data_IF_941380506365
#
_entry.id   IF_941380506365
#
_cell.length_a   1.000
_cell.length_b   1.000
_cell.length_c   1.000
_cell.angle_alpha   90.00
_cell.angle_beta   90.00
_cell.angle_gamma   90.00
#
_symmetry.space_group_name_H-M   'P 1'
#
loop_
_entity.id
_entity.type
_entity.pdbx_description
1 polymer ?
#
# COMPACT_ATOMS: atom_id res chain seq x y z
N UNK A 1 -2.53 22.02 8.20
CA UNK A 1 -2.41 24.06 8.56
C UNK A 1 -3.43 23.59 9.97
N UNK A 2 -3.93 22.60 10.11
CA UNK A 2 -4.53 22.54 11.94
C UNK A 2 -3.90 22.35 12.98
N UNK A 3 -3.08 21.56 12.84
CA UNK A 3 -1.84 20.69 13.57
C UNK A 3 -0.35 21.67 13.70
N UNK A 4 -0.23 22.32 12.42
CA UNK A 4 0.64 23.38 11.91
C UNK A 4 0.27 24.96 11.36
N UNK A 5 0.11 25.72 12.49
CA UNK A 5 -0.10 27.44 12.59
C UNK A 5 1.03 27.75 11.03
N UNK A 6 2.20 27.23 11.20
CA UNK A 6 3.10 27.88 10.54
C UNK A 6 3.17 27.65 8.89
N UNK A 7 2.38 26.38 8.86
CA UNK A 7 2.10 26.16 7.57
C UNK A 7 1.51 26.89 6.73
N UNK A 8 0.29 27.88 7.61
CA UNK A 8 -0.67 29.07 6.58
C UNK A 8 0.45 29.85 6.32
N UNK A 9 1.17 30.35 7.10
CA UNK A 9 2.35 31.22 6.59
C UNK A 9 3.27 30.92 5.98
N UNK A 10 3.35 30.09 5.56
CA UNK A 10 4.29 29.18 4.35
C UNK A 10 3.09 29.04 2.99
N UNK A 11 2.60 29.00 2.75
CA UNK A 11 1.21 28.86 1.86
C UNK A 11 1.23 29.78 0.46
N UNK A 12 1.75 29.46 -0.43
CA UNK A 12 1.59 30.45 -1.16
C UNK A 12 1.48 29.50 -2.63
N UNK A 13 0.56 30.17 -4.10
CA UNK A 13 0.62 29.57 -5.61
C UNK A 13 1.78 29.55 -6.30
N UNK A 14 2.83 29.48 -6.02
CA UNK A 14 4.11 29.19 -6.00
C UNK A 14 4.28 27.80 -5.34
N UNK A 15 4.23 27.51 -4.07
CA UNK A 15 4.12 26.13 -3.65
C UNK A 15 3.22 25.11 -4.08
N UNK A 16 2.09 25.84 -4.45
CA UNK A 16 0.59 24.85 -5.00
C UNK A 16 1.26 24.32 -6.64
N UNK A 17 1.97 25.26 -7.56
CA UNK A 17 2.84 25.01 -8.95
C UNK A 17 3.75 23.82 -8.15
N UNK A 18 4.45 24.07 -7.43
CA UNK A 18 5.53 22.93 -7.65
C UNK A 18 5.41 21.72 -7.12
N UNK A 19 3.97 21.75 -6.00
CA UNK A 19 3.33 20.44 -5.60
C UNK A 19 2.25 19.73 -7.11
N UNK A 20 2.01 20.56 -7.74
CA UNK A 20 1.17 20.18 -8.57
C UNK A 20 2.34 19.62 -9.80
N UNK A 21 3.41 20.37 -10.26
CA UNK A 21 4.31 19.56 -11.27
C UNK A 21 4.97 18.36 -10.48
N UNK A 22 5.22 17.73 -9.22
CA UNK A 22 5.80 16.88 -8.69
C UNK A 22 4.89 15.88 -8.48
N UNK A 23 3.53 16.07 -8.16
CA UNK A 23 2.46 15.21 -8.45
C UNK A 23 2.27 14.68 -10.25
N UNK A 24 2.25 15.70 -11.17
CA UNK A 24 2.67 15.17 -12.48
C UNK A 24 3.16 14.01 -12.83
N UNK A 25 4.86 14.30 -12.17
CA UNK A 25 5.77 13.35 -12.20
C UNK A 25 5.93 11.93 -11.45
N UNK A 26 5.10 11.96 -10.37
CA UNK A 26 4.74 10.73 -9.46
C UNK A 26 3.53 10.31 -9.90
N UNK A 27 2.54 10.59 -10.75
CA UNK A 27 1.15 9.86 -11.36
C UNK A 27 2.09 9.40 -12.38
N UNK A 28 2.65 10.25 -13.63
CA UNK A 28 3.53 9.54 -14.33
C UNK A 28 4.52 8.44 -14.27
N UNK A 29 5.15 8.47 -13.03
CA UNK A 29 6.13 7.15 -12.76
C UNK A 29 4.68 6.28 -11.94
N UNK A 30 3.96 6.11 -11.44
CA UNK A 30 2.70 5.12 -10.99
C UNK A 30 2.08 4.78 -12.63
N UNK A 31 1.73 5.62 -13.06
CA UNK A 31 1.13 4.98 -14.54
C UNK A 31 2.34 3.82 -15.30
N UNK A 32 3.67 3.99 -14.90
CA UNK A 32 4.46 3.53 -14.95
C UNK A 32 4.85 2.08 -15.11
N UNK A 33 4.89 2.21 -13.66
CA UNK A 33 5.24 0.73 -12.50
C UNK A 33 3.25 0.08 -12.66
N UNK A 34 2.51 0.41 -13.36
CA UNK A 34 1.07 -0.24 -13.06
C UNK A 34 1.02 -1.38 -14.26
N UNK A 35 1.18 -2.43 -13.79
CA UNK A 35 0.27 -3.81 -14.95
C UNK A 35 -1.08 -3.34 -15.37
N UNK A 36 -0.96 -3.79 -16.75
CA UNK A 36 -2.11 -4.06 -17.30
C UNK A 36 -3.38 -4.55 -16.38
N UNK A 37 -4.69 -4.12 -16.27
CA UNK A 37 -5.32 -4.64 -15.72
C UNK A 37 -5.12 -4.31 -14.08
N UNK A 38 -4.55 -3.28 -14.12
CA UNK A 38 -3.82 -2.57 -12.91
C UNK A 38 -4.57 -1.80 -12.37
N UNK A 39 -4.91 -1.76 -10.45
CA UNK A 39 -6.09 -0.21 -10.36
C UNK A 39 -4.79 1.01 -9.48
N UNK A 40 -5.52 1.99 -9.94
CA UNK A 40 -4.07 3.08 -9.39
C UNK A 40 -5.42 3.81 -8.73
N UNK A 41 -5.43 4.06 -6.99
CA UNK A 41 -6.28 5.14 -6.26
C UNK A 41 -5.15 6.27 -5.93
N UNK A 42 -5.42 7.55 -6.59
CA UNK A 42 -4.99 9.02 -6.43
C UNK A 42 -5.75 9.65 -5.39
N UNK A 43 -5.04 10.16 -3.89
CA UNK A 43 -5.42 10.76 -3.31
C UNK A 43 -5.16 11.91 -2.68
N UNK A 44 -5.20 13.29 -2.28
CA UNK A 44 -4.85 13.95 -2.20
C UNK A 44 -5.50 15.04 -0.46
N UNK A 45 -4.72 15.46 0.28
CA UNK A 45 -5.77 16.38 1.37
C UNK A 45 -5.80 17.77 0.87
N UNK A 46 -5.95 18.38 -0.86
CA UNK A 46 -5.47 19.40 -0.82
C UNK A 46 -7.01 19.74 -1.58
N UNK A 47 -7.38 21.12 -1.74
CA UNK A 47 -8.94 21.35 -2.25
C UNK A 47 -8.84 22.03 -3.80
N UNK A 48 -7.32 22.16 -3.88
CA UNK A 48 -6.74 23.16 -5.38
C UNK A 48 -7.24 21.87 -6.73
N UNK A 49 -7.70 22.23 -7.65
CA UNK A 49 -8.40 21.69 -9.21
C UNK A 49 -7.33 20.78 -9.30
N UNK A 50 -6.04 22.64 -9.53
CA UNK A 50 -5.13 21.97 -10.82
C UNK A 50 -4.04 20.70 -9.82
N UNK A 51 -4.18 20.70 -8.36
CA UNK A 51 -3.73 19.39 -7.97
C UNK A 51 -4.31 17.99 -7.94
N UNK A 52 -5.73 17.96 -8.16
CA UNK A 52 -6.80 16.72 -8.18
C UNK A 52 -7.12 16.68 -9.36
N UNK A 53 -8.52 16.87 -9.96
CA UNK A 53 -8.58 17.29 -11.03
C UNK A 53 -7.85 16.73 -12.37
N UNK A 54 -7.56 18.00 -12.57
CA UNK A 54 -6.34 18.51 -13.58
C UNK A 54 -5.33 17.30 -13.56
N UNK A 55 -4.93 16.92 -12.44
CA UNK A 55 -3.77 15.65 -12.67
C UNK A 55 -4.25 14.68 -13.15
N UNK A 56 -5.35 14.01 -12.79
CA UNK A 56 -6.06 12.83 -13.21
C UNK A 56 -6.66 13.27 -14.34
N UNK A 57 -7.27 13.80 -14.85
CA UNK A 57 -7.49 14.35 -16.34
C UNK A 57 -6.26 14.25 -17.35
N UNK A 58 -4.99 14.68 -16.98
CA UNK A 58 -3.90 15.22 -17.98
C UNK A 58 -3.30 13.61 -18.16
N UNK A 59 -3.37 12.84 -16.71
CA UNK A 59 -2.97 11.58 -16.93
C UNK A 59 -3.70 10.62 -18.17
N UNK A 60 -4.67 10.75 -17.69
CA UNK A 60 -5.99 9.84 -18.56
C UNK A 60 -6.23 9.98 -20.09
N UNK A 61 -5.89 11.70 -20.62
CA UNK A 61 -5.75 12.33 -21.68
C UNK A 61 -3.77 11.82 -22.48
N UNK A 62 -3.19 12.02 -21.62
CA UNK A 62 -1.60 11.21 -21.59
C UNK A 62 -1.87 9.39 -22.08
N UNK A 63 -2.71 8.85 -21.54
CA UNK A 63 -2.24 7.75 -21.58
C UNK A 63 -3.95 6.93 -22.04
N UNK A 64 -3.92 6.86 -23.19
CA UNK A 64 -5.41 6.37 -23.72
C UNK A 64 -6.07 4.59 -23.09
N UNK A 65 -4.64 4.17 -22.29
CA UNK A 65 -5.37 2.75 -21.89
C UNK A 65 -5.33 3.53 -19.92
N UNK A 66 -5.72 4.28 -19.88
CA UNK A 66 -5.99 4.91 -18.60
C UNK A 66 -7.37 5.41 -18.46
N UNK A 67 -8.29 4.93 -17.50
CA UNK A 67 -9.29 5.27 -17.23
C UNK A 67 -9.76 5.52 -16.08
N UNK A 68 -10.66 6.82 -15.60
CA UNK A 68 -11.10 6.87 -14.54
C UNK A 68 -12.72 6.54 -14.10
N UNK A 69 -12.29 5.70 -13.13
CA UNK A 69 -13.44 4.80 -12.81
C UNK A 69 -14.46 5.54 -12.21
N UNK A 70 -16.15 4.95 -11.87
CA UNK A 70 -16.67 5.83 -10.92
C UNK A 70 -16.66 5.42 -9.72
N UNK A 71 -16.68 5.83 -8.64
CA UNK A 71 -16.40 5.75 -7.01
C UNK A 71 -17.76 6.88 -6.71
N UNK A 72 -18.24 7.57 -7.21
CA UNK A 72 -19.36 8.78 -6.75
C UNK A 72 -20.26 8.34 -5.92
N UNK A 73 -20.79 6.80 -6.35
CA UNK A 73 -21.10 6.20 -5.55
C UNK A 73 -20.91 5.89 -3.35
N UNK A 74 -19.76 6.51 -3.47
CA UNK A 74 -19.32 6.72 -2.15
C UNK A 74 -20.43 7.94 -1.12
N UNK A 75 -20.93 8.89 -2.23
CA UNK A 75 -21.11 9.60 -2.07
C UNK A 75 -22.62 9.57 -1.15
N UNK A 76 -23.39 8.23 -1.30
CA UNK A 76 -24.18 7.58 -0.60
C UNK A 76 -23.91 6.87 1.02
N UNK A 77 -22.96 6.58 1.12
CA UNK A 77 -22.14 5.77 2.32
C UNK A 77 -22.33 6.87 3.18
N UNK A 78 -21.31 8.00 2.63
CA UNK A 78 -20.54 8.92 3.28
C UNK A 78 -21.05 10.55 3.65
N UNK A 79 -21.65 10.90 4.68
CA UNK A 79 -22.16 12.02 4.40
C UNK A 79 -20.93 13.20 4.51
N UNK A 80 -21.70 14.29 3.36
CA UNK A 80 -20.27 15.32 3.54
C UNK A 80 -19.53 14.88 1.88
N UNK A 81 -19.69 14.11 1.50
CA UNK A 81 -18.98 13.57 -0.28
C UNK A 81 -19.32 14.12 -1.23
N UNK A 82 -18.84 15.06 -1.79
CA UNK A 82 -19.28 15.53 -3.61
C UNK A 82 -18.58 15.28 -4.12
N UNK A 83 -19.58 14.85 -5.72
CA UNK A 83 -18.50 14.48 -6.82
C UNK A 83 -17.30 15.54 -7.22
N UNK A 84 -16.24 14.83 -7.77
CA UNK A 84 -15.03 15.52 -8.39
C UNK A 84 -16.12 16.97 -9.57
N UNK A 85 -14.68 17.61 -9.78
CA UNK A 85 -15.15 18.83 -10.51
C UNK A 85 -15.14 18.41 -12.18
N UNK A 86 -15.54 18.58 -13.02
CA UNK A 86 -15.46 18.51 -14.49
C UNK A 86 -14.16 18.51 -15.40
N UNK A 87 -13.67 17.69 -15.43
CA UNK A 87 -14.34 16.95 -16.50
C UNK A 87 -13.99 15.47 -15.58
N UNK A 88 -14.10 15.39 -14.04
CA UNK A 88 -13.72 14.35 -13.30
C UNK A 88 -14.39 14.30 -12.22
N UNK A 89 -16.20 13.84 -12.76
CA UNK A 89 -16.89 13.78 -12.30
C UNK A 89 -17.25 12.55 -11.39
N UNK A 90 -16.62 11.88 -11.78
CA UNK A 90 -16.46 10.60 -11.19
C UNK A 90 -15.53 9.86 -9.86
N UNK A 91 -14.50 11.03 -9.77
CA UNK A 91 -13.94 10.86 -8.55
C UNK A 91 -15.02 12.05 -7.10
N UNK A 92 -14.23 11.60 -6.40
CA UNK A 92 -15.05 11.91 -4.80
C UNK A 92 -14.22 13.28 -4.56
N UNK A 93 -14.91 14.00 -3.67
CA UNK A 93 -14.38 15.35 -2.76
C UNK A 93 -15.24 15.20 -1.41
N UNK A 94 -14.24 14.87 -0.31
CA UNK A 94 -14.82 15.17 1.04
C UNK A 94 -14.67 16.30 1.39
N UNK A 95 -15.67 16.91 1.94
CA UNK A 95 -15.65 18.32 2.16
C UNK A 95 -16.08 18.80 3.66
N UNK A 96 -15.36 19.07 4.84
CA UNK A 96 -15.57 19.92 5.31
C UNK A 96 -16.78 21.44 5.29
N UNK A 97 -17.53 21.47 6.24
CA UNK A 97 -17.97 20.95 7.14
C UNK A 97 -19.31 19.94 7.08
N UNK A 98 -19.73 19.21 5.84
CA UNK A 98 -20.21 18.58 5.71
C UNK A 98 -19.87 16.63 6.00
N UNK A 99 -18.72 17.19 6.03
CA UNK A 99 -17.64 15.51 6.04
C UNK A 99 -17.32 15.66 7.42
N UNK A 100 -16.95 14.80 8.49
CA UNK A 100 -16.86 14.77 9.85
C UNK A 100 -15.16 14.54 9.92
N UNK A 101 -14.41 15.14 9.07
CA UNK A 101 -12.56 14.99 9.07
C UNK A 101 -12.09 16.21 8.56
N UNK A 102 -10.80 15.79 8.20
CA UNK A 102 -10.46 16.66 7.23
C UNK A 102 -10.84 16.69 5.87
N UNK A 103 -10.56 17.45 5.05
CA UNK A 103 -10.94 17.44 3.29
C UNK A 103 -9.96 16.15 2.50
N UNK A 104 -10.38 15.64 1.51
CA UNK A 104 -9.62 14.97 0.79
C UNK A 104 -10.20 14.81 -0.86
N UNK A 105 -9.54 14.13 -1.41
CA UNK A 105 -10.25 14.20 -2.82
C UNK A 105 -9.65 12.73 -3.13
N UNK A 106 -10.38 11.89 -3.80
CA UNK A 106 -10.27 10.62 -4.36
C UNK A 106 -10.47 10.70 -5.80
N UNK A 107 -9.71 9.59 -6.36
CA UNK A 107 -9.66 9.54 -8.19
C UNK A 107 -9.08 7.78 -8.22
N UNK A 108 -9.97 7.22 -8.07
CA UNK A 108 -9.98 5.64 -8.53
C UNK A 108 -9.40 5.32 -10.42
N UNK A 109 -8.09 5.07 -11.12
CA UNK A 109 -8.49 4.78 -12.44
C UNK A 109 -7.65 3.28 -12.48
N UNK A 110 -8.63 2.96 -13.26
CA UNK A 110 -7.64 1.54 -14.21
C UNK A 110 -6.98 1.08 -15.33
N UNK A 111 -5.84 0.48 -15.21
CA UNK A 111 -5.28 0.47 -16.61
C UNK A 111 -5.52 -0.71 -17.60
N UNK A 112 -6.37 -0.87 -18.97
CA UNK A 112 -6.77 -1.44 -19.41
C UNK A 112 -5.82 -3.12 -19.35
N UNK A 113 -6.60 -3.70 -20.20
CA UNK A 113 -5.52 -5.16 -20.62
C UNK A 113 -5.82 -5.98 -19.32
N UNK A 114 -4.97 -7.28 -19.35
CA UNK A 114 -5.05 -8.31 -18.53
C UNK A 114 -3.30 -8.23 -18.70
N UNK A 115 -3.11 -8.70 -17.11
CA UNK A 115 -1.84 -9.12 -16.68
C UNK A 115 -1.74 -10.60 -16.38
N UNK A 116 -1.39 -11.56 -17.23
CA UNK A 116 -1.37 -13.30 -16.77
C UNK A 116 -0.27 -13.58 -16.27
N UNK A 117 0.89 -12.72 -15.61
CA UNK A 117 1.88 -12.72 -15.45
C UNK A 117 1.97 -12.73 -13.91
N UNK A 118 1.25 -13.93 -12.85
CA UNK A 118 1.81 -13.91 -12.01
C UNK A 118 3.33 -14.17 -11.86
N UNK A 119 4.02 -12.89 -10.98
CA UNK A 119 5.45 -12.85 -10.50
C UNK A 119 5.68 -14.47 -9.77
N UNK A 120 6.47 -15.40 -10.51
CA UNK A 120 7.11 -16.27 -9.88
C UNK A 120 7.94 -15.74 -8.13
N UNK A 121 7.44 -16.50 -6.87
CA UNK A 121 8.17 -16.36 -6.04
C UNK A 121 9.50 -16.37 -5.97
N UNK A 122 10.06 -14.93 -5.83
CA UNK A 122 11.54 -14.18 -6.40
C UNK A 122 12.16 -14.67 -4.32
N UNK A 123 11.37 -14.47 -3.84
CA UNK A 123 11.77 -14.45 -2.20
C UNK A 123 12.60 -13.35 -2.06
N UNK A 124 13.80 -13.45 -0.88
CA UNK A 124 15.14 -12.56 -1.16
C UNK A 124 16.49 -13.51 -0.45
N UNK A 125 17.43 -12.41 -1.28
CA UNK A 125 18.46 -13.44 -1.29
C UNK A 125 19.28 -12.96 -0.57
N UNK A 126 19.41 -12.01 0.30
CA UNK A 126 20.26 -11.70 1.30
C UNK A 126 19.64 -11.75 2.70
N UNK A 127 18.81 -13.10 3.34
CA UNK A 127 18.52 -13.94 4.42
C UNK A 127 19.13 -14.33 4.66
N UNK A 128 19.49 -14.52 6.00
CA UNK A 128 20.52 -15.70 6.61
C UNK A 128 19.79 -17.22 6.41
N UNK A 129 20.17 -18.11 6.29
CA UNK A 129 20.04 -19.68 6.14
C UNK A 129 19.20 -20.11 7.74
N UNK A 130 17.90 -20.94 8.06
CA UNK A 130 17.56 -21.26 8.97
C UNK A 130 18.44 -22.54 9.45
N UNK A 131 19.04 -22.41 10.15
CA UNK A 131 19.76 -23.69 10.71
C UNK A 131 19.09 -24.90 11.48
N UNK A 132 18.07 -24.36 12.40
CA UNK A 132 17.52 -25.45 13.04
C UNK A 132 16.03 -24.75 13.41
N UNK A 133 15.22 -25.45 13.39
CA UNK A 133 13.39 -24.91 13.46
C UNK A 133 13.01 -25.52 14.38
N UNK A 134 13.43 -26.61 15.23
CA UNK A 134 13.07 -27.15 17.14
C UNK A 134 12.69 -26.16 17.51
N UNK A 135 13.03 -25.16 18.06
CA UNK A 135 12.86 -24.06 18.46
C UNK A 135 11.57 -23.49 18.55
N UNK A 136 11.15 -23.09 17.13
CA UNK A 136 9.93 -23.29 16.87
C UNK A 136 8.77 -24.22 16.58
N UNK A 137 9.14 -25.15 16.41
CA UNK A 137 8.03 -26.29 16.56
C UNK A 137 7.74 -26.38 17.87
N UNK A 138 8.78 -26.63 19.07
CA UNK A 138 8.59 -26.86 20.38
C UNK A 138 7.40 -25.69 20.81
N UNK A 139 8.05 -24.19 20.63
CA UNK A 139 6.95 -23.44 20.22
C UNK A 139 5.22 -23.54 20.33
N UNK A 140 5.64 -23.47 18.86
CA UNK A 140 4.16 -23.97 17.85
C UNK A 140 3.36 -24.98 18.65
N UNK A 141 3.81 -26.07 19.16
CA UNK A 141 3.38 -27.59 19.89
C UNK A 141 2.80 -27.42 21.14
N UNK A 142 3.60 -26.30 21.73
CA UNK A 142 3.51 -25.62 23.41
C UNK A 142 2.04 -24.96 23.27
N UNK A 143 1.63 -24.10 22.93
CA UNK A 143 1.28 -23.04 22.57
C UNK A 143 -0.20 -22.03 21.59
N UNK A 144 0.18 -23.51 20.86
CA UNK A 144 -0.95 -23.15 18.88
C UNK A 144 -1.69 -24.11 19.15
N UNK A 145 -2.85 -24.20 18.80
CA UNK A 145 -3.82 -25.39 17.98
C UNK A 145 -3.36 -26.18 17.12
N UNK A 146 -3.51 -27.31 17.15
CA UNK A 146 -2.35 -28.38 15.66
C UNK A 146 -3.08 -27.68 14.80
N UNK A 147 -4.26 -26.60 14.49
CA UNK A 147 -4.56 -26.41 12.64
C UNK A 147 -3.70 -25.16 12.95
N UNK A 148 -3.50 -23.75 13.75
CA UNK A 148 -2.72 -22.80 13.61
C UNK A 148 -1.10 -22.96 13.29
N UNK A 149 -0.97 -24.30 14.07
CA UNK A 149 0.65 -24.91 13.84
C UNK A 149 0.93 -25.39 12.81
N UNK A 150 0.17 -25.90 12.08
CA UNK A 150 0.37 -27.03 10.76
C UNK A 150 0.26 -25.58 9.65
N UNK A 151 -0.46 -24.48 9.70
CA UNK A 151 -1.07 -23.38 8.44
C UNK A 151 0.15 -22.71 8.75
N UNK A 152 1.08 -22.36 9.77
CA UNK A 152 2.54 -21.56 9.84
C UNK A 152 3.67 -22.66 9.42
N UNK A 153 3.76 -24.07 9.46
CA UNK A 153 4.86 -25.03 9.09
C UNK A 153 4.56 -25.10 7.92
N UNK A 154 3.19 -24.87 7.04
CA UNK A 154 3.06 -25.37 5.61
C UNK A 154 3.93 -24.12 4.75
N UNK A 155 3.73 -23.00 5.32
CA UNK A 155 4.55 -21.82 4.75
C UNK A 155 5.84 -21.65 5.00
N UNK A 156 6.42 -23.16 4.91
CA UNK A 156 8.18 -22.83 5.75
C UNK A 156 8.51 -22.72 4.70
N UNK A 157 8.59 -22.73 3.20
CA UNK A 157 9.48 -22.42 1.50
C UNK A 157 9.21 -21.04 1.89
N UNK A 158 8.71 -20.29 2.15
CA UNK A 158 8.28 -18.96 2.46
C UNK A 158 9.26 -18.20 3.91
N UNK A 159 9.51 -19.18 4.40
CA UNK A 159 10.70 -18.76 5.65
C UNK A 159 11.37 -17.90 5.19
N UNK A 160 11.67 -16.61 6.05
CA UNK A 160 13.00 -15.62 5.50
C UNK A 160 13.57 -15.21 6.68
N UNK A 161 14.90 -15.32 7.24
CA UNK A 161 15.57 -14.82 8.72
C UNK A 161 16.24 -13.80 8.16
N UNK A 162 16.05 -12.62 9.02
CA UNK A 162 16.59 -11.53 9.40
C UNK A 162 17.53 -10.88 10.22
N UNK A 163 18.69 -11.56 10.77
CA UNK A 163 19.42 -11.35 11.85
C UNK A 163 18.83 -12.52 12.66
N UNK A 164 18.23 -12.70 13.76
CA UNK A 164 17.74 -13.47 14.63
C UNK A 164 16.01 -13.58 14.03
N UNK A 165 15.45 -12.47 13.64
CA UNK A 165 14.09 -12.58 13.32
C UNK A 165 13.32 -13.20 12.23
N UNK A 166 12.51 -14.15 12.40
CA UNK A 166 11.67 -15.06 11.25
C UNK A 166 10.72 -14.25 10.99
N UNK A 167 10.35 -14.38 9.20
CA UNK A 167 9.32 -14.25 8.47
C UNK A 167 8.70 -15.11 7.63
N UNK A 168 7.59 -15.10 7.71
CA UNK A 168 6.75 -15.48 6.84
C UNK A 168 6.23 -14.52 5.29
N UNK A 169 7.33 -14.80 4.16
CA UNK A 169 6.88 -13.99 2.75
C UNK A 169 5.67 -14.07 2.42
N UNK A 170 4.78 -13.03 1.65
CA UNK A 170 3.72 -13.58 1.24
C UNK A 170 3.81 -14.61 -0.15
N UNK A 171 2.91 -15.35 -0.72
CA UNK A 171 3.33 -16.46 -1.77
C UNK A 171 3.40 -15.68 -3.36
N UNK A 172 3.34 -14.26 -3.81
CA UNK A 172 3.46 -13.84 -4.97
C UNK A 172 4.69 -12.67 -4.54
N UNK A 173 5.41 -13.16 -3.63
CA UNK A 173 6.15 -11.82 -3.19
C UNK A 173 7.49 -12.19 -4.37
N UNK A 174 7.57 -11.23 -5.71
CA UNK A 174 8.59 -10.93 -6.57
C UNK A 174 10.49 -11.20 -5.73
N UNK A 175 11.19 -11.09 -6.96
CA UNK A 175 12.92 -11.23 -6.07
C UNK A 175 12.70 -9.49 -5.56
N UNK A 176 13.11 -9.65 -4.42
CA UNK A 176 13.81 -8.28 -4.15
C UNK A 176 14.95 -7.95 -4.12
N UNK A 177 15.42 -8.71 -4.53
CA UNK A 177 17.35 -8.76 -5.19
C UNK A 177 17.24 -7.38 -5.30
N UNK A 178 18.85 -6.69 -4.69
CA UNK A 178 18.73 -5.26 -5.07
C UNK A 178 18.52 -3.92 -4.50
N UNK A 179 17.16 -4.02 -3.34
CA UNK A 179 16.49 -3.29 -2.73
C UNK A 179 16.75 -3.36 -1.18
N UNK A 180 16.85 -2.69 -0.71
CA UNK A 180 16.48 -2.18 0.82
C UNK A 180 15.38 -2.64 1.72
N UNK A 181 15.22 -3.94 1.96
CA UNK A 181 13.99 -4.23 2.51
C UNK A 181 13.96 -4.39 3.80
N UNK A 182 13.11 -3.35 4.32
CA UNK A 182 12.80 -2.68 5.63
C UNK A 182 11.92 -4.00 6.73
N UNK A 183 10.57 -4.34 5.89
CA UNK A 183 10.33 -5.55 6.35
C UNK A 183 9.78 -6.61 5.17
N UNK A 184 10.10 -7.42 5.03
CA UNK A 184 9.64 -8.55 4.37
C UNK A 184 8.73 -9.63 4.37
N UNK A 185 7.64 -8.95 5.27
CA UNK A 185 6.69 -10.14 5.13
C UNK A 185 6.02 -9.87 7.09
N UNK A 186 5.39 -11.12 7.61
CA UNK A 186 4.82 -11.41 8.67
C UNK A 186 5.92 -12.07 9.82
N UNK A 187 6.32 -10.70 10.66
CA UNK A 187 7.36 -10.97 11.41
C UNK A 187 6.55 -12.16 12.46
N UNK A 188 7.14 -13.22 12.72
CA UNK A 188 6.65 -14.60 13.66
C UNK A 188 6.97 -14.49 14.80
N UNK A 189 8.21 -14.16 14.74
CA UNK A 189 9.68 -13.71 16.02
C UNK A 189 10.64 -14.16 15.82
N UNK A 190 11.59 -14.06 16.94
CA UNK A 190 12.70 -14.22 17.35
C UNK A 190 13.23 -15.35 17.53
N UNK A 191 14.63 -16.13 17.24
CA UNK A 191 15.30 -17.20 17.50
C UNK A 191 16.38 -16.63 18.52
N UNK A 192 16.26 -17.18 19.32
CA UNK A 192 17.40 -17.10 20.89
C UNK A 192 18.20 -18.29 21.06
N UNK A 193 19.08 -18.13 22.17
CA UNK A 193 20.02 -19.45 22.23
C UNK A 193 18.95 -20.63 21.88
N UNK A 194 17.86 -20.75 23.12
CA UNK A 194 17.62 -21.80 23.43
C UNK A 194 15.98 -22.09 23.29
N UNK A 195 15.37 -20.75 22.69
CA UNK A 195 13.98 -20.82 22.48
C UNK A 195 13.87 -19.64 21.43
N UNK A 196 12.19 -19.96 20.69
CA UNK A 196 11.54 -19.03 20.38
C UNK A 196 10.59 -18.02 20.90
N UNK A 197 10.63 -16.74 20.76
CA UNK A 197 10.10 -15.79 21.17
C UNK A 197 9.23 -15.13 20.07
N UNK A 198 7.58 -15.34 20.28
CA UNK A 198 7.15 -14.76 19.16
C UNK A 198 6.78 -13.66 19.06
N UNK A 199 6.57 -13.16 18.38
CA UNK A 199 6.43 -11.38 17.78
C UNK A 199 4.78 -11.06 18.10
N UNK A 200 4.34 -10.22 18.46
CA UNK A 200 2.88 -9.50 18.32
C UNK A 200 2.08 -9.51 17.26
N UNK A 201 2.80 -9.36 15.99
CA UNK A 201 2.11 -9.90 14.36
C UNK A 201 1.72 -11.23 14.59
N UNK A 202 2.57 -11.81 15.06
CA UNK A 202 2.02 -13.48 14.74
C UNK A 202 0.55 -13.50 15.97
N UNK A 203 0.41 -12.94 16.66
CA UNK A 203 -1.14 -12.94 18.00
C UNK A 203 -2.00 -12.30 17.21
N UNK A 204 -1.58 -11.30 15.80
CA UNK A 204 -2.82 -10.78 15.25
C UNK A 204 -3.36 -11.40 14.04
N UNK A 205 -2.17 -11.83 13.35
CA UNK A 205 -2.65 -12.96 12.31
C UNK A 205 -3.30 -14.67 12.15
N UNK A 206 -3.36 -14.88 13.85
CA UNK A 206 -4.34 -16.09 14.08
C UNK A 206 -5.50 -15.86 14.21
#
# INVERSE_FOLDING_TARGET
FRKDPEAIAQWSLENVSVCTQRQKEILENAYRMLKPGGILLYSTCTFEKCENEDRVNELTLAHSDMKLEDISYIKESAGGCAAGISPCEKAVRLMPPDFKGEGQFSALMSKAGDSENAFPFGGFENCSKIKDLKPLESFLKETLSKEAAEKILDAKDRFRLFGDNLYIMPEDTPSLSGLKVLRCGLCIGTFKKDRFEPAHALALAL
#
